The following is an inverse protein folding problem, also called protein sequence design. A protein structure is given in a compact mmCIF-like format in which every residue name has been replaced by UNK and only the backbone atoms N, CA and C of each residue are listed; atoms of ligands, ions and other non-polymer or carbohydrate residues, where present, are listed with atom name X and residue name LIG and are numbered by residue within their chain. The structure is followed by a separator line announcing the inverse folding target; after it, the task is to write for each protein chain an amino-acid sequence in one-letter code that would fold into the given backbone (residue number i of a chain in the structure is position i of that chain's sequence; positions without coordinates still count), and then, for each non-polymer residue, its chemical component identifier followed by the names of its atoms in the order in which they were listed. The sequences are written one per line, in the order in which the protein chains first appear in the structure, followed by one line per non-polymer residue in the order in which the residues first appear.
data_IF_522731082444
#
_entry.id   IF_522731082444
#
_cell.length_a   1.000
_cell.length_b   1.000
_cell.length_c   1.000
_cell.angle_alpha   90.00
_cell.angle_beta   90.00
_cell.angle_gamma   90.00
#
_symmetry.space_group_name_H-M   'P 1'
#
loop_
_entity.id
_entity.type
_entity.pdbx_description
1 polymer ?
#
# COMPACT_ATOMS: atom_id res chain seq x y z
N UNK A 1 5.91 3.98 -29.37
CA UNK A 1 5.92 3.62 -27.97
C UNK A 1 6.13 2.07 -27.81
N UNK A 2 6.69 2.35 -26.61
CA UNK A 2 7.41 0.66 -26.35
C UNK A 2 6.09 -0.06 -26.23
N UNK A 3 6.21 -1.75 -25.79
CA UNK A 3 5.28 -2.48 -25.22
C UNK A 3 4.84 -2.28 -23.87
N UNK A 4 3.94 -2.81 -23.49
CA UNK A 4 3.77 -2.64 -22.05
C UNK A 4 4.74 -3.44 -21.13
N UNK A 5 4.89 -4.48 -21.56
CA UNK A 5 6.07 -5.66 -21.34
C UNK A 5 7.36 -4.60 -20.92
N UNK A 6 7.47 -3.71 -21.50
CA UNK A 6 8.84 -3.25 -21.83
C UNK A 6 8.58 -1.95 -21.10
N UNK A 7 7.69 -1.15 -20.61
CA UNK A 7 7.27 -0.17 -19.86
C UNK A 7 7.62 -1.03 -17.96
N UNK A 8 6.93 -1.79 -17.86
CA UNK A 8 6.92 -2.85 -16.54
C UNK A 8 8.46 -3.46 -16.41
N UNK A 9 9.26 -4.19 -17.42
CA UNK A 9 10.83 -4.09 -17.21
C UNK A 9 11.34 -3.11 -16.99
N UNK A 10 11.56 -1.74 -17.24
CA UNK A 10 11.85 0.03 -17.09
C UNK A 10 11.90 -0.29 -16.04
N UNK A 11 10.34 0.26 -15.35
CA UNK A 11 10.21 -0.01 -14.19
C UNK A 11 10.56 -0.49 -13.05
N UNK A 12 10.67 -2.25 -13.05
CA UNK A 12 11.09 -3.11 -12.31
C UNK A 12 12.61 -2.89 -12.19
N UNK A 13 13.70 -2.58 -13.63
CA UNK A 13 15.15 -2.70 -13.43
C UNK A 13 15.32 -1.20 -12.39
N UNK A 14 14.61 -0.49 -12.56
CA UNK A 14 14.87 0.84 -12.02
C UNK A 14 14.70 1.07 -10.36
N UNK A 15 13.53 0.62 -10.04
CA UNK A 15 13.38 0.15 -8.50
C UNK A 15 14.40 -1.14 -7.84
N UNK A 16 14.83 -2.03 -8.86
CA UNK A 16 15.73 -2.66 -8.47
C UNK A 16 17.23 -2.10 -8.07
N UNK A 17 17.63 -1.38 -8.93
CA UNK A 17 18.82 -0.30 -8.65
C UNK A 17 18.55 0.55 -7.85
N UNK A 18 17.59 1.67 -7.90
CA UNK A 18 17.50 1.80 -6.66
C UNK A 18 17.49 1.85 -5.35
N UNK A 19 16.68 0.38 -5.09
CA UNK A 19 16.74 -0.32 -3.91
C UNK A 19 17.49 -1.75 -4.03
N UNK A 20 18.79 -1.51 -4.70
CA UNK A 20 19.85 -2.55 -4.48
C UNK A 20 20.10 -3.03 -3.38
N UNK A 21 20.56 -2.30 -1.95
CA UNK A 21 21.81 -2.22 -0.93
C UNK A 21 20.46 -2.47 -0.17
N UNK A 22 18.93 -1.99 -0.50
CA UNK A 22 17.83 -2.02 1.07
C UNK A 22 17.69 -3.35 1.11
N UNK A 23 17.59 -3.72 2.54
CA UNK A 23 16.52 -5.27 2.79
C UNK A 23 15.50 -5.04 3.86
N UNK A 24 14.54 -6.06 3.44
CA UNK A 24 13.25 -6.05 4.36
C UNK A 24 13.68 -6.23 5.85
N UNK A 25 12.66 -6.34 6.54
CA UNK A 25 13.29 -6.71 8.53
C UNK A 25 12.90 -7.91 8.68
N UNK A 26 12.50 -8.55 7.73
CA UNK A 26 12.07 -10.11 8.32
C UNK A 26 13.86 -10.41 8.61
N UNK A 27 13.71 -11.52 9.37
CA UNK A 27 14.96 -12.28 9.91
C UNK A 27 16.44 -12.39 8.95
N UNK A 28 15.50 -12.82 7.90
CA UNK A 28 16.85 -13.70 6.58
C UNK A 28 16.77 -12.14 5.38
N UNK A 29 16.43 -10.93 5.70
CA UNK A 29 16.72 -9.99 5.07
C UNK A 29 16.88 -9.67 4.25
N UNK A 30 15.17 -10.22 3.21
CA UNK A 30 15.15 -10.22 2.06
C UNK A 30 15.10 -9.23 1.57
N UNK A 31 15.50 -8.68 0.01
CA UNK A 31 15.98 -8.13 -0.81
C UNK A 31 14.88 -7.29 -1.07
N UNK A 32 14.88 -5.96 -0.93
CA UNK A 32 13.74 -4.95 -0.88
C UNK A 32 12.69 -4.97 -1.91
N UNK A 33 13.87 -5.36 -3.21
CA UNK A 33 12.97 -5.37 -4.42
C UNK A 33 11.76 -5.91 -4.17
N UNK A 34 11.85 -7.33 -3.56
CA UNK A 34 10.59 -8.34 -3.57
C UNK A 34 9.10 -7.74 -3.23
N UNK A 35 9.27 -6.75 -2.52
CA UNK A 35 8.28 -5.52 -1.99
C UNK A 35 7.16 -5.19 -3.06
N UNK A 36 7.81 -4.35 -3.90
CA UNK A 36 7.50 -3.35 -5.04
C UNK A 36 6.87 -4.55 -6.33
N UNK A 37 7.64 -5.44 -6.29
CA UNK A 37 7.40 -6.69 -6.90
C UNK A 37 5.73 -7.32 -6.48
N UNK A 38 6.22 -7.12 -5.55
CA UNK A 38 5.16 -8.09 -4.53
C UNK A 38 3.59 -7.40 -4.40
N UNK A 39 3.74 -5.89 -4.53
CA UNK A 39 3.13 -4.97 -4.52
C UNK A 39 1.93 -4.88 -6.40
N UNK A 40 2.95 -4.66 -7.12
CA UNK A 40 2.25 -4.49 -8.23
C UNK A 40 1.75 -6.12 -8.69
N UNK A 41 1.97 -7.67 -8.35
CA UNK A 41 1.72 -8.60 -8.41
C UNK A 41 0.08 -8.86 -7.82
N UNK A 42 -0.19 -7.92 -6.21
CA UNK A 42 -1.33 -8.03 -5.63
C UNK A 42 -2.09 -6.96 -6.68
N UNK A 43 -1.88 -5.74 -6.90
CA UNK A 43 -3.06 -5.33 -8.13
C UNK A 43 -3.52 -5.73 -10.14
N UNK A 44 -2.13 -6.86 -10.19
CA UNK A 44 -2.64 -7.44 -11.42
C UNK A 44 -3.29 -8.91 -10.93
N UNK A 45 -2.60 -10.10 -10.06
CA UNK A 45 -3.60 -11.32 -9.84
C UNK A 45 -4.77 -11.04 -8.86
N UNK A 46 -4.90 -10.26 -8.17
CA UNK A 46 -5.77 -10.08 -6.96
C UNK A 46 -6.67 -9.09 -7.15
N UNK A 47 -6.73 -8.06 -7.88
CA UNK A 47 -7.50 -6.96 -7.85
C UNK A 47 -7.84 -6.85 -9.69
N UNK A 48 -6.89 -7.65 -10.54
CA UNK A 48 -7.35 -7.77 -11.74
C UNK A 48 -7.03 -5.87 -12.56
N UNK A 49 -6.05 -5.17 -12.32
CA UNK A 49 -5.31 -3.72 -12.69
C UNK A 49 -4.74 -4.23 -14.00
N UNK A 50 -4.83 -3.71 -14.77
CA UNK A 50 -4.35 -3.32 -15.51
C UNK A 50 -3.83 -2.32 -16.62
N UNK A 51 -3.79 -1.21 -16.01
CA UNK A 51 -3.48 0.13 -15.79
C UNK A 51 -2.04 0.22 -16.12
N UNK A 52 -0.97 0.32 -16.78
CA UNK A 52 0.26 0.32 -16.56
C UNK A 52 0.46 1.71 -15.88
N UNK A 53 -0.08 2.92 -15.91
CA UNK A 53 0.57 3.63 -15.11
C UNK A 53 0.44 3.52 -13.39
N UNK A 54 -0.55 2.99 -13.36
CA UNK A 54 -0.72 1.95 -12.31
C UNK A 54 0.53 1.36 -11.40
N UNK A 55 0.69 0.09 -12.29
CA UNK A 55 1.75 -0.53 -12.15
C UNK A 55 2.89 -0.29 -12.24
N UNK A 56 3.50 0.64 -12.90
CA UNK A 56 4.68 1.15 -12.45
C UNK A 56 4.70 1.76 -10.99
N UNK A 57 3.97 2.90 -11.28
CA UNK A 57 3.85 3.45 -9.74
C UNK A 57 3.59 2.48 -8.65
N UNK A 58 2.94 1.46 -8.75
CA UNK A 58 3.10 0.27 -7.70
C UNK A 58 4.69 0.08 -7.35
N UNK A 59 5.48 -0.35 -8.75
CA UNK A 59 6.62 -0.96 -8.62
C UNK A 59 7.69 0.46 -7.87
N UNK A 60 7.31 1.83 -8.17
CA UNK A 60 8.15 2.91 -8.10
C UNK A 60 7.32 3.53 -6.80
N UNK A 61 6.97 3.10 -5.98
CA UNK A 61 6.49 3.72 -4.94
C UNK A 61 6.97 4.30 -3.71
N UNK A 62 8.11 3.31 -3.46
CA UNK A 62 9.09 3.10 -2.33
C UNK A 62 10.33 4.60 -2.84
N UNK A 63 10.54 4.49 -4.27
CA UNK A 63 11.49 4.80 -4.72
C UNK A 63 12.17 6.73 -4.22
N UNK A 64 11.18 7.33 -4.21
CA UNK A 64 11.41 8.61 -3.98
C UNK A 64 11.38 8.07 -2.02
N UNK A 65 10.46 7.54 -1.63
CA UNK A 65 10.56 7.72 -0.08
C UNK A 65 11.99 7.17 0.61
N UNK A 66 12.67 6.00 0.07
CA UNK A 66 13.62 5.34 1.04
C UNK A 66 14.31 5.18 -0.21
N UNK A 67 14.57 5.94 -1.42
CA UNK A 67 16.50 6.09 -1.79
C UNK A 67 16.68 7.40 -2.41
N UNK A 68 17.03 7.46 -3.07
CA UNK A 68 17.87 9.38 -3.55
C UNK A 68 17.36 9.42 -4.67
N UNK A 69 16.29 8.67 -5.34
CA UNK A 69 15.17 8.85 -6.15
C UNK A 69 14.73 10.51 -6.30
N UNK A 70 14.39 11.27 -7.48
CA UNK A 70 13.55 12.80 -6.76
C UNK A 70 12.35 12.19 -8.09
N UNK A 71 11.52 13.44 -7.73
CA UNK A 71 10.20 13.41 -8.36
C UNK A 71 10.18 13.62 -9.75
N UNK A 72 11.34 14.96 -10.02
CA UNK A 72 11.91 15.03 -11.18
C UNK A 72 12.51 13.69 -12.07
N UNK A 73 13.01 12.74 -11.19
CA UNK A 73 13.92 11.48 -12.16
C UNK A 73 12.77 10.35 -12.36
N UNK A 74 11.59 10.77 -11.74
CA UNK A 74 10.45 9.79 -12.01
C UNK A 74 10.10 10.07 -13.30
N UNK A 75 9.20 11.56 -13.69
CA UNK A 75 8.78 12.09 -14.55
C UNK A 75 9.65 12.16 -15.98
N UNK A 76 10.83 12.44 -15.47
CA UNK A 76 11.70 12.21 -16.83
C UNK A 76 11.71 10.59 -17.57
N UNK A 77 11.56 9.38 -16.84
CA UNK A 77 12.10 7.94 -17.11
C UNK A 77 10.56 7.68 -17.95
N UNK A 78 9.34 8.09 -16.64
CA UNK A 78 8.40 7.41 -16.73
C UNK A 78 6.81 8.44 -16.68
N UNK A 79 7.19 9.75 -16.83
CA UNK A 79 6.17 10.85 -17.39
C UNK A 79 5.43 11.09 -16.55
N UNK A 80 4.81 12.16 -16.33
CA UNK A 80 3.94 13.08 -15.56
C UNK A 80 2.70 12.15 -14.75
N UNK A 81 2.23 11.17 -15.37
CA UNK A 81 1.12 10.60 -15.07
C UNK A 81 1.68 9.47 -13.80
N UNK A 82 2.94 8.92 -13.96
CA UNK A 82 3.17 7.88 -13.52
C UNK A 82 3.66 8.77 -12.10
N UNK A 83 4.67 9.80 -12.21
CA UNK A 83 5.60 10.58 -10.94
C UNK A 83 4.15 11.36 -10.35
N UNK A 84 3.33 11.70 -10.97
CA UNK A 84 1.88 12.47 -9.70
C UNK A 84 1.47 11.12 -8.75
N UNK A 85 1.05 9.84 -9.55
CA UNK A 85 0.65 9.01 -8.75
C UNK A 85 2.08 8.69 -7.47
N UNK A 86 2.87 8.40 -7.97
CA UNK A 86 4.17 8.10 -6.80
C UNK A 86 4.52 9.51 -5.95
N UNK A 87 3.97 10.67 -5.79
CA UNK A 87 3.96 11.71 -5.53
C UNK A 87 3.11 11.47 -4.21
N UNK A 88 1.35 11.02 -5.08
CA UNK A 88 0.56 10.92 -3.62
C UNK A 88 0.92 9.54 -2.67
N UNK A 89 1.65 8.47 -2.93
CA UNK A 89 1.84 7.48 -2.18
C UNK A 89 3.14 7.59 -1.15
N UNK A 90 3.88 8.67 -1.70
CA UNK A 90 4.98 8.99 -0.60
C UNK A 90 5.01 9.90 0.52
N UNK A 91 5.41 8.93 1.63
CA UNK A 91 4.95 9.86 3.08
C UNK A 91 6.43 11.20 3.19
N UNK A 92 5.69 11.97 3.13
CA UNK A 92 6.73 13.38 3.77
C UNK A 92 7.29 12.40 5.71
N UNK A 93 8.99 12.36 4.87
CA UNK A 93 10.02 11.70 6.15
C UNK A 93 10.87 12.88 6.71
N UNK A 94 10.00 14.40 6.91
CA UNK A 94 10.19 15.35 7.50
C UNK A 94 9.78 15.16 9.19
N UNK A 95 8.20 14.43 8.88
CA UNK A 95 7.14 14.53 9.92
C UNK A 95 7.71 13.05 10.55
N UNK A 96 7.01 13.77 11.95
CA UNK A 96 7.36 12.50 13.02
C UNK A 96 6.26 11.15 12.49
N UNK A 97 6.70 9.83 12.80
CA UNK A 97 6.56 9.36 12.36
C UNK A 97 4.67 9.09 12.49
N UNK A 98 4.25 9.34 13.93
CA UNK A 98 3.11 9.65 14.44
C UNK A 98 2.19 10.06 13.41
N UNK A 99 2.57 11.53 13.22
CA UNK A 99 2.03 12.82 12.50
C UNK A 99 2.12 12.07 10.90
N UNK A 100 3.53 11.17 10.53
CA UNK A 100 2.95 10.32 9.04
C UNK A 100 1.58 9.63 8.92
N UNK A 101 1.56 8.86 10.02
CA UNK A 101 0.38 7.74 10.09
C UNK A 101 -1.00 8.54 10.28
N UNK A 102 -1.09 9.25 10.59
CA UNK A 102 -2.52 10.23 10.89
C UNK A 102 -2.57 11.30 9.94
N UNK A 103 -1.15 11.54 9.08
CA UNK A 103 -1.83 12.07 7.56
C UNK A 103 -2.16 11.03 6.72
N UNK A 104 -1.74 9.93 6.66
CA UNK A 104 -2.09 8.62 5.43
C UNK A 104 -3.46 8.37 5.98
N UNK A 105 -4.17 8.75 7.34
CA UNK A 105 -6.01 8.60 7.54
C UNK A 105 -6.59 9.62 6.86
N UNK A 106 -5.89 10.64 7.20
CA UNK A 106 -6.81 11.90 6.73
C UNK A 106 -6.85 11.83 5.15
N UNK A 107 -5.18 11.76 4.57
CA UNK A 107 -5.49 12.01 2.93
C UNK A 107 -6.41 11.13 1.93
N UNK A 108 -6.32 9.70 2.79
CA UNK A 108 -6.70 8.48 2.04
C UNK A 108 -8.31 8.82 1.46
N UNK A 109 -9.41 9.56 1.78
CA UNK A 109 -10.29 9.96 0.81
C UNK A 109 -10.03 10.78 -0.36
N UNK A 110 -9.17 11.54 -0.34
CA UNK A 110 -8.67 12.54 -0.77
C UNK A 110 -7.38 11.93 -1.83
N UNK A 111 -7.05 11.34 -2.03
CA UNK A 111 -6.20 10.16 -2.94
C UNK A 111 -6.82 9.79 -4.28
N UNK A 112 -6.52 9.99 -5.48
CA UNK A 112 -6.83 9.69 -6.27
C UNK A 112 -6.75 7.98 -6.69
N UNK A 113 -8.46 7.10 -7.72
CA UNK A 113 -8.38 6.14 -7.72
C UNK A 113 -7.23 4.96 -7.68
N UNK A 114 -5.86 5.88 -8.77
CA UNK A 114 -4.88 5.05 -9.24
C UNK A 114 -4.03 4.75 -7.56
N UNK A 115 -3.90 5.83 -6.66
CA UNK A 115 -3.04 6.22 -5.39
C UNK A 115 -3.68 5.24 -4.33
N UNK A 116 -5.41 5.13 -4.50
CA UNK A 116 -6.09 4.64 -3.05
C UNK A 116 -5.48 2.69 -3.74
N UNK A 117 -5.49 2.18 -4.97
CA UNK A 117 -5.35 0.86 -5.37
C UNK A 117 -3.80 0.87 -4.91
N UNK A 118 -2.73 1.69 -4.95
CA UNK A 118 -1.01 1.38 -4.69
C UNK A 118 -1.02 1.41 -3.17
N UNK A 119 -1.79 2.42 -2.58
CA UNK A 119 -1.86 2.43 -0.79
C UNK A 119 -2.45 1.03 -0.38
N UNK A 120 -3.52 0.43 -1.06
CA UNK A 120 -4.29 -0.80 -0.44
C UNK A 120 -3.21 -1.90 -0.78
N UNK A 121 -2.93 -1.95 -1.55
CA UNK A 121 -1.51 -3.03 -2.48
C UNK A 121 -0.41 -3.44 -0.95
N UNK A 122 0.14 -2.01 -0.76
CA UNK A 122 1.27 -2.15 0.04
C UNK A 122 0.77 -2.65 1.43
N UNK A 123 -0.27 -2.06 1.58
CA UNK A 123 -0.50 -2.46 3.18
C UNK A 123 -0.86 -3.98 3.41
N UNK A 124 -2.02 -4.47 2.18
CA UNK A 124 -2.26 -5.53 2.23
C UNK A 124 -1.04 -6.64 2.19
N UNK A 125 0.17 -6.41 1.50
CA UNK A 125 1.86 -6.83 1.42
C UNK A 125 1.99 -6.73 2.75
N UNK A 126 2.27 -6.02 3.13
CA UNK A 126 3.30 -5.50 4.63
C UNK A 126 1.97 -6.50 5.52
N UNK A 127 0.63 -6.64 5.82
CA UNK A 127 0.34 -6.92 6.18
C UNK A 127 0.45 -9.03 6.32
N UNK A 128 0.86 -9.07 5.19
CA UNK A 128 0.89 -10.76 5.10
C UNK A 128 2.13 -11.09 5.50
N UNK A 129 2.95 -9.76 5.50
CA UNK A 129 4.87 -10.07 5.43
C UNK A 129 4.72 -10.59 7.05
N UNK A 130 3.80 -9.62 7.82
CA UNK A 130 3.82 -9.54 9.07
C UNK A 130 3.32 -10.93 9.65
N UNK A 131 2.28 -11.50 9.04
CA UNK A 131 1.83 -12.90 9.27
C UNK A 131 3.08 -13.92 8.73
N UNK A 132 3.80 -13.82 8.05
CA UNK A 132 4.46 -15.15 7.82
C UNK A 132 5.82 -14.76 8.88
N UNK A 133 6.22 -13.47 9.13
CA UNK A 133 7.57 -13.52 9.88
C UNK A 133 7.06 -11.82 11.09
N UNK A 134 6.90 -12.30 11.67
CA UNK A 134 7.53 -11.30 12.79
C UNK A 134 8.75 -10.29 12.73
N UNK A 135 8.58 -9.04 12.39
CA UNK A 135 9.80 -8.39 11.92
C UNK A 135 11.05 -8.38 13.40
N UNK A 136 12.15 -8.83 13.35
CA UNK A 136 13.20 -8.30 14.66
C UNK A 136 12.78 -6.99 15.23
N UNK A 137 12.53 -6.89 16.78
CA UNK A 137 11.92 -6.17 17.55
C UNK A 137 10.82 -5.71 17.68
N UNK A 138 9.74 -6.26 17.09
CA UNK A 138 8.68 -5.93 17.27
C UNK A 138 7.56 -6.67 18.35
N UNK A 139 6.90 -6.18 19.16
CA UNK A 139 6.58 -6.79 20.19
C UNK A 139 4.84 -7.73 20.44
N UNK A 140 4.82 -8.54 21.08
CA UNK A 140 3.49 -9.22 21.76
C UNK A 140 2.42 -9.76 20.84
N UNK A 141 2.32 -10.97 21.22
CA UNK A 141 1.00 -11.76 20.89
C UNK A 141 -0.20 -11.16 20.27
N UNK A 142 -1.32 -10.26 21.15
CA UNK A 142 -2.17 -9.47 21.08
C UNK A 142 -2.07 -8.70 19.76
N UNK A 143 -0.82 -8.41 19.65
CA UNK A 143 -0.85 -6.90 18.09
C UNK A 143 -1.37 -7.73 16.88
N UNK A 144 -0.60 -9.31 16.92
CA UNK A 144 -1.04 -10.42 15.62
C UNK A 144 -2.62 -10.42 15.12
N UNK A 145 -3.42 -10.73 16.42
CA UNK A 145 -4.76 -10.88 16.25
C UNK A 145 -5.66 -9.46 15.64
N UNK A 146 -4.99 -8.53 15.66
CA UNK A 146 -6.19 -7.40 14.91
C UNK A 146 -5.30 -7.56 13.70
N UNK A 147 -4.47 -7.34 13.25
CA UNK A 147 -3.40 -7.94 11.90
C UNK A 147 -4.27 -9.03 10.83
N UNK A 148 -4.52 -9.97 11.52
CA UNK A 148 -5.38 -11.07 10.80
C UNK A 148 -6.24 -10.75 10.57
N UNK A 149 -7.11 -9.83 11.27
CA UNK A 149 -8.37 -9.07 11.03
C UNK A 149 -8.37 -8.18 9.90
N UNK A 150 -7.67 -7.50 9.24
CA UNK A 150 -7.06 -6.16 8.65
C UNK A 150 -7.22 -7.12 7.53
N UNK A 151 -6.01 -7.86 7.26
CA UNK A 151 -6.04 -9.12 5.81
C UNK A 151 -7.41 -9.25 5.13
N UNK A 152 -8.40 -9.34 5.95
CA UNK A 152 -10.31 -9.54 5.10
C UNK A 152 -10.47 -9.22 4.93
N UNK A 153 -10.28 -7.67 5.69
CA UNK A 153 -10.90 -6.20 5.29
C UNK A 153 -11.06 -5.80 3.73
N UNK A 154 -8.70 -5.67 3.81
CA UNK A 154 -8.35 -5.40 2.66
C UNK A 154 -8.54 -6.20 1.36
N UNK A 155 -8.78 -7.29 1.51
CA UNK A 155 -9.11 -8.58 0.78
C UNK A 155 -10.47 -7.96 -0.25
N UNK A 156 -11.18 -7.63 0.63
CA UNK A 156 -12.67 -7.26 0.40
C UNK A 156 -12.65 -5.90 -0.82
N UNK A 157 -11.83 -5.03 -0.29
CA UNK A 157 -11.78 -3.60 -0.36
C UNK A 157 -10.98 -3.84 -2.03
N UNK A 158 -9.97 -4.77 -2.15
CA UNK A 158 -9.09 -4.58 -3.21
C UNK A 158 -10.26 -5.12 -4.79
N UNK A 159 -11.18 -6.22 -4.15
CA UNK A 159 -11.83 -7.10 -4.94
C UNK A 159 -12.99 -5.85 -5.83
N UNK A 160 -13.46 -5.29 -4.85
CA UNK A 160 -14.60 -4.28 -4.80
C UNK A 160 -13.61 -3.10 -5.17
N UNK A 161 -14.07 -2.67 -7.30
CA UNK A 161 -13.88 -1.58 -8.00
C UNK A 161 -14.44 -0.15 -7.60
N UNK A 162 -15.14 0.03 -6.15
CA UNK A 162 -15.09 1.51 -5.67
C UNK A 162 -15.87 1.66 -3.78
N UNK A 163 -15.61 0.55 -3.04
CA UNK A 163 -15.67 0.62 -1.99
C UNK A 163 -14.89 1.85 -1.31
N UNK A 164 -15.49 2.51 -0.21
CA UNK A 164 -15.07 3.50 0.93
C UNK A 164 -13.53 2.85 1.99
N UNK A 165 -12.31 3.44 1.47
CA UNK A 165 -11.24 2.94 2.18
C UNK A 165 -11.02 2.84 3.69
N UNK A 166 -11.59 1.70 4.72
CA UNK A 166 -11.61 1.45 5.84
C UNK A 166 -10.22 1.46 6.57
N UNK A 167 -9.38 2.74 6.60
CA UNK A 167 -8.37 2.62 7.91
C UNK A 167 -8.12 1.96 8.91
N UNK A 168 -8.04 1.01 9.08
CA UNK A 168 -7.47 0.30 10.47
C UNK A 168 -6.99 1.38 11.19
N UNK A 169 -7.51 2.45 11.98
CA UNK A 169 -6.54 3.70 12.88
C UNK A 169 -6.23 2.27 13.83
N UNK A 170 -4.49 2.21 13.71
CA UNK A 170 -3.34 1.48 14.65
C UNK A 170 -3.34 2.91 16.12
N UNK A 171 -3.71 4.10 16.02
CA UNK A 171 -2.81 5.17 16.53
C UNK A 171 -3.75 5.35 17.66
N UNK A 172 -4.71 5.06 18.14
CA UNK A 172 -5.40 4.54 19.07
C UNK A 172 -4.71 3.99 20.40
N UNK A 173 -3.68 4.72 21.51
CA UNK A 173 -3.38 4.52 22.22
C UNK A 173 -4.40 4.00 23.54
N UNK A 174 -5.18 3.28 23.31
CA UNK A 174 -6.45 2.47 23.92
C UNK A 174 -6.38 0.97 23.34
N UNK A 175 -6.03 0.21 24.61
CA UNK A 175 -6.29 -1.39 24.09
C UNK A 175 -7.37 -1.55 23.64
N UNK A 176 -6.76 -2.94 23.01
CA UNK A 176 -8.16 -4.02 22.04
C UNK A 176 -9.29 -4.20 22.23
N UNK A 177 -9.82 -3.62 23.33
CA UNK A 177 -11.29 -3.69 23.53
C UNK A 177 -12.15 -2.56 22.73
N UNK A 178 -11.62 -1.40 22.54
CA UNK A 178 -12.63 -0.50 22.33
C UNK A 178 -12.61 -0.31 20.45
N UNK A 179 -12.15 -1.12 19.75
CA UNK A 179 -12.13 -1.21 18.11
C UNK A 179 -13.17 -2.03 17.88
N UNK A 180 -13.74 -2.80 18.91
CA UNK A 180 -15.32 -3.72 18.15
C UNK A 180 -16.02 -3.14 18.33
N UNK A 181 -16.51 -2.02 18.59
CA UNK A 181 -17.53 -1.18 18.52
C UNK A 181 -18.10 0.25 17.51
N UNK A 182 -16.67 0.46 16.79
CA UNK A 182 -16.85 1.23 15.58
C UNK A 182 -17.11 0.12 14.13
N UNK A 183 -16.96 -1.09 14.47
CA UNK A 183 -17.70 -2.07 13.40
C UNK A 183 -18.64 -2.62 13.42
N UNK A 184 -19.32 -2.27 15.03
CA UNK A 184 -20.49 -2.66 15.06
C UNK A 184 -21.73 -1.68 14.19
N UNK A 185 -21.29 -0.49 13.97
CA UNK A 185 -22.37 0.44 13.50
C UNK A 185 -22.60 0.16 12.31
N UNK A 186 -21.48 -0.10 11.43
CA UNK A 186 -21.29 -0.43 9.87
C UNK A 186 -21.98 -1.83 9.58
N UNK A 187 -22.30 -2.64 10.46
CA UNK A 187 -22.72 -3.49 9.65
C UNK A 187 -24.37 -3.77 9.51
N UNK A 188 -25.20 -2.76 9.66
CA UNK A 188 -26.45 -2.37 9.44
C UNK A 188 -26.25 -1.15 8.13
N UNK A 189 -25.37 -1.23 7.21
CA UNK A 189 -25.44 -0.12 5.90
C UNK A 189 -25.25 -0.95 4.83
N UNK A 190 -25.19 -2.42 4.99
CA UNK A 190 -24.61 -3.63 3.98
C UNK A 190 -26.31 -4.11 3.16
N UNK A 191 -27.17 -3.42 3.59
CA UNK A 191 -28.64 -4.04 2.86
C UNK A 191 -28.79 -2.56 1.68
N UNK A 192 -28.61 -1.88 1.91
CA UNK A 192 -28.89 -0.57 0.77
C UNK A 192 -27.54 -0.42 -0.50
N UNK A 193 -26.95 -1.25 -0.79
CA UNK A 193 -27.13 -1.47 -2.39
C UNK A 193 -27.23 -2.34 -2.81
N UNK A 194 -28.06 -3.46 -2.73
CA UNK A 194 -28.72 -3.79 -3.60
C UNK A 194 -29.99 -3.83 -4.40
N UNK A 195 -29.75 -2.49 -4.04
CA UNK A 195 -31.28 -2.13 -4.96
C UNK A 195 -31.05 -0.86 -5.94
N UNK A 196 -30.47 -1.05 -6.95
CA UNK A 196 -31.01 -0.13 -8.67
C UNK A 196 -30.24 -0.69 -9.69
N UNK A 197 -31.21 -1.61 -9.64
CA UNK A 197 -31.44 -2.01 -11.35
C UNK A 197 -32.65 -1.40 -11.71
#
# INVERSE_FOLDING_TARGET
MGSEVAQLLEAADFAARKHQRQRRKDPEGTPYINHPIGVARILTHEAGITDIVVLQAALLHDTVEDTDTTLDEVELHFGDQVRRLVEEVTDDKTLPKLERKRLQVEQAPQSSPGAKLVKLADKLYNLRDLNRCTPEGTLSPTCSEGKRRGIHLLKAQVHTRGTKVLYLDASSGTGPCQASEALKTHHQLLPLLSMKS
#
